data_IF_140617872737
#
_entry.id   IF_140617872737
#
_cell.length_a   1.000
_cell.length_b   1.000
_cell.length_c   1.000
_cell.angle_alpha   90.00
_cell.angle_beta   90.00
_cell.angle_gamma   90.00
#
_symmetry.space_group_name_H-M   'P 1'
#
loop_
_entity.id
_entity.type
_entity.pdbx_description
1 polymer ?
#
# COMPACT_ATOMS: atom_id res chain seq x y z
N UNK A 1 -18.60 5.11 -38.70
CA UNK A 1 -19.67 6.00 -37.69
C UNK A 1 -18.94 6.04 -36.83
N UNK A 2 -18.15 7.37 -36.00
CA UNK A 2 -18.39 7.85 -34.99
C UNK A 2 -18.48 7.09 -33.79
N UNK A 3 -18.18 6.98 -32.44
CA UNK A 3 -17.73 7.72 -31.32
C UNK A 3 -16.34 7.48 -30.68
N UNK A 4 -15.63 7.82 -30.03
CA UNK A 4 -15.36 8.83 -29.05
C UNK A 4 -14.49 8.21 -27.95
N UNK A 5 -13.18 8.88 -28.61
CA UNK A 5 -12.34 8.54 -27.34
C UNK A 5 -13.01 9.58 -25.70
N UNK A 6 -13.00 8.79 -24.84
CA UNK A 6 -13.54 9.68 -23.16
C UNK A 6 -11.86 9.66 -22.15
N UNK A 7 -11.47 10.58 -22.60
CA UNK A 7 -10.53 11.04 -21.71
C UNK A 7 -10.76 11.31 -20.72
N UNK A 8 -10.40 10.10 -19.38
CA UNK A 8 -11.04 10.19 -18.64
C UNK A 8 -9.96 11.29 -17.19
N UNK A 9 -10.37 12.27 -17.25
CA UNK A 9 -9.78 13.17 -16.18
C UNK A 9 -10.17 13.46 -14.69
N UNK A 10 -11.24 12.26 -14.51
CA UNK A 10 -11.90 11.89 -13.32
C UNK A 10 -11.83 10.67 -12.79
N UNK A 11 -10.26 10.05 -12.26
CA UNK A 11 -10.66 8.91 -11.43
C UNK A 11 -11.04 9.30 -10.29
N UNK A 12 -12.18 9.62 -10.13
CA UNK A 12 -13.03 9.24 -8.88
C UNK A 12 -13.51 7.72 -8.71
N UNK A 13 -12.37 7.08 -7.93
CA UNK A 13 -11.83 5.48 -7.65
C UNK A 13 -13.15 5.04 -7.36
N UNK A 14 -13.59 3.98 -7.78
CA UNK A 14 -15.25 3.31 -7.36
C UNK A 14 -14.69 2.88 -5.61
N UNK A 15 -15.77 3.68 -4.84
CA UNK A 15 -15.67 2.67 -3.55
C UNK A 15 -15.94 1.13 -3.13
N UNK A 16 -14.68 0.33 -3.81
CA UNK A 16 -14.91 -0.77 -3.68
C UNK A 16 -13.55 -1.69 -2.56
N UNK A 17 -13.16 -0.57 -1.78
CA UNK A 17 -12.31 -0.87 -0.70
C UNK A 17 -12.07 -1.74 0.14
N UNK A 18 -13.23 -2.39 0.42
CA UNK A 18 -13.28 -3.79 1.94
C UNK A 18 -12.02 -4.53 1.59
N UNK A 19 -11.71 -5.18 0.72
CA UNK A 19 -10.81 -6.22 1.27
C UNK A 19 -9.06 -5.85 1.33
N UNK A 20 -8.89 -4.67 0.57
CA UNK A 20 -7.94 -3.50 0.47
C UNK A 20 -6.81 -3.13 1.63
N UNK A 21 -8.31 -2.76 2.48
CA UNK A 21 -7.90 -2.44 3.60
C UNK A 21 -7.76 -2.92 4.95
N UNK A 22 -8.21 -4.71 4.72
CA UNK A 22 -7.40 -6.07 5.67
C UNK A 22 -6.23 -6.51 5.09
N UNK A 23 -5.90 -6.32 4.10
CA UNK A 23 -5.07 -7.39 3.51
C UNK A 23 -3.33 -6.20 3.92
N UNK A 24 -3.77 -4.81 3.52
CA UNK A 24 -2.58 -3.65 3.93
C UNK A 24 -2.61 -3.96 5.38
N UNK A 25 -3.78 -3.65 6.40
CA UNK A 25 -3.63 -3.86 7.70
C UNK A 25 -3.04 -5.04 8.10
N UNK A 26 -2.66 -5.92 7.37
CA UNK A 26 -2.56 -7.90 7.77
C UNK A 26 -0.73 -6.93 7.07
N UNK A 27 -0.24 -6.57 6.12
CA UNK A 27 1.09 -6.19 6.21
C UNK A 27 1.91 -4.92 6.99
N UNK A 28 0.89 -4.17 7.17
CA UNK A 28 1.22 -3.42 8.43
C UNK A 28 1.82 -3.77 9.39
N UNK A 29 0.40 -4.81 10.36
CA UNK A 29 0.88 -5.07 11.25
C UNK A 29 1.81 -6.47 11.58
N UNK A 30 1.77 -6.80 10.19
CA UNK A 30 3.71 -7.80 10.44
C UNK A 30 4.93 -7.05 10.44
N UNK A 31 4.70 -5.39 9.93
CA UNK A 31 6.34 -4.57 9.83
C UNK A 31 6.03 -4.13 11.29
N UNK A 32 5.08 -3.87 12.18
CA UNK A 32 4.85 -2.88 13.45
C UNK A 32 4.72 -1.70 12.71
N UNK A 33 3.44 -1.17 12.12
CA UNK A 33 3.94 0.11 11.44
C UNK A 33 2.71 0.37 12.05
N UNK A 34 2.42 2.11 12.73
CA UNK A 34 1.20 2.62 12.55
C UNK A 34 0.34 2.80 11.84
N UNK A 35 -1.08 2.40 11.53
CA UNK A 35 -1.21 2.57 10.07
C UNK A 35 -1.69 4.03 10.19
N UNK A 36 -2.41 5.00 11.25
CA UNK A 36 -2.26 6.43 11.22
C UNK A 36 -0.93 6.85 10.91
N UNK A 37 0.15 6.71 10.95
CA UNK A 37 1.61 7.24 10.87
C UNK A 37 1.35 7.31 9.23
N UNK A 38 1.24 6.16 8.43
CA UNK A 38 1.10 5.99 7.37
C UNK A 38 0.13 6.42 6.69
N UNK A 39 -1.02 6.17 6.69
CA UNK A 39 -1.70 7.39 6.41
C UNK A 39 -1.70 8.89 6.40
N UNK A 40 -0.91 9.34 7.24
CA UNK A 40 -0.46 10.74 7.49
C UNK A 40 0.69 11.30 6.40
N UNK A 41 0.96 10.16 6.24
CA UNK A 41 2.29 10.04 5.19
C UNK A 41 1.92 10.02 3.57
N UNK A 42 0.63 9.49 3.42
CA UNK A 42 -0.12 9.38 2.10
C UNK A 42 -0.78 10.50 2.32
N UNK A 43 -1.28 11.04 3.37
CA UNK A 43 -2.00 12.94 3.30
C UNK A 43 -1.27 13.74 2.84
N UNK A 44 -0.14 13.51 3.04
CA UNK A 44 0.93 14.82 3.32
C UNK A 44 1.90 14.25 1.65
N UNK A 45 1.44 13.43 0.96
CA UNK A 45 1.49 13.35 -0.41
C UNK A 45 3.20 12.70 -0.32
N UNK A 46 3.55 12.65 0.62
CA UNK A 46 5.11 11.87 0.32
C UNK A 46 5.07 10.14 -0.49
N UNK A 47 5.55 11.05 -2.00
CA UNK A 47 5.44 10.42 -2.94
C UNK A 47 5.49 8.57 -2.53
N UNK A 48 6.40 8.23 -1.83
CA UNK A 48 6.55 7.16 -1.49
C UNK A 48 5.83 6.17 -0.77
N UNK A 49 4.93 6.91 0.05
CA UNK A 49 3.69 6.20 0.87
C UNK A 49 2.90 5.91 -0.20
N UNK A 50 2.19 6.72 -1.37
CA UNK A 50 1.33 6.52 -2.85
C UNK A 50 1.90 5.25 -3.08
N UNK A 51 2.98 5.13 -3.16
CA UNK A 51 3.95 4.32 -4.27
C UNK A 51 3.25 2.50 -3.75
N UNK A 52 3.78 2.93 -2.10
CA UNK A 52 3.75 1.74 -1.49
C UNK A 52 2.34 1.25 -1.47
N UNK A 53 1.39 2.33 -1.23
CA UNK A 53 -0.13 1.56 -1.09
C UNK A 53 -0.23 1.15 -2.49
N UNK A 54 -0.34 1.36 -3.65
CA UNK A 54 -0.75 1.48 -4.90
C UNK A 54 -0.07 -0.87 -5.08
N UNK A 55 1.57 -0.42 -4.97
CA UNK A 55 2.29 -2.10 -4.72
C UNK A 55 1.67 -2.75 -3.81
N UNK A 56 1.23 -2.41 -2.52
CA UNK A 56 0.47 -3.61 -1.66
C UNK A 56 -0.83 -4.06 -2.67
N UNK A 57 -1.47 -3.09 -3.19
CA UNK A 57 -2.51 -3.37 -3.86
C UNK A 57 -2.70 -4.31 -4.89
N UNK A 58 -1.58 -3.78 -5.36
CA UNK A 58 -1.12 -4.89 -6.78
C UNK A 58 -0.73 -6.32 -6.13
N UNK A 59 0.09 -6.24 -4.96
CA UNK A 59 0.31 -7.83 -4.69
C UNK A 59 -0.67 -8.23 -4.49
N UNK A 60 -1.97 -7.56 -3.69
CA UNK A 60 -2.97 -8.45 -3.39
C UNK A 60 -3.67 -8.97 -5.23
N UNK A 61 -3.85 -8.05 -5.96
CA UNK A 61 -4.45 -8.53 -6.71
C UNK A 61 -3.49 -9.61 -7.64
N UNK A 62 -2.45 -9.88 -7.18
CA UNK A 62 -1.64 -10.82 -7.78
C UNK A 62 -1.66 -12.34 -6.85
N UNK A 63 -2.32 -12.36 -5.58
CA UNK A 63 -2.52 -13.42 -4.68
C UNK A 63 -1.03 -13.29 -3.76
N UNK A 64 -0.28 -12.10 -3.93
CA UNK A 64 0.99 -12.55 -3.10
C UNK A 64 0.68 -12.56 -1.58
N UNK A 65 1.49 -13.74 -0.66
CA UNK A 65 1.41 -13.74 0.57
C UNK A 65 1.97 -12.72 0.85
N UNK A 66 0.82 -11.87 2.25
CA UNK A 66 1.44 -11.01 2.86
C UNK A 66 2.66 -10.89 3.66
N UNK A 67 3.20 -12.30 4.41
CA UNK A 67 4.11 -12.37 4.74
C UNK A 67 5.59 -12.08 3.81
N UNK A 68 5.33 -12.43 2.43
CA UNK A 68 6.26 -12.18 1.92
C UNK A 68 6.44 -10.86 1.05
N UNK A 69 5.49 -10.28 1.00
CA UNK A 69 5.01 -8.08 0.70
C UNK A 69 5.68 -7.71 1.71
N UNK A 70 5.60 -8.28 3.29
CA UNK A 70 6.49 -7.39 4.67
C UNK A 70 7.67 -7.63 4.70
N UNK A 71 7.84 -8.78 4.03
CA UNK A 71 9.60 -9.19 3.67
C UNK A 71 9.95 -8.33 2.87
N UNK A 72 9.45 -8.15 1.84
CA UNK A 72 9.79 -7.27 0.45
C UNK A 72 9.99 -5.76 0.76
N UNK A 73 8.95 -5.20 1.73
CA UNK A 73 8.75 -3.86 2.15
C UNK A 73 9.89 -3.26 3.03
N UNK A 74 10.15 -4.73 4.00
CA UNK A 74 11.46 -4.26 4.88
C UNK A 74 12.59 -4.24 3.84
N UNK A 75 13.29 -5.24 3.18
CA UNK A 75 14.37 -5.48 2.28
C UNK A 75 14.36 -3.95 1.48
N UNK A 76 13.25 -3.56 1.21
CA UNK A 76 13.70 -2.24 -0.09
C UNK A 76 14.30 -1.03 1.05
N UNK A 77 14.17 -0.84 1.98
CA UNK A 77 14.23 0.28 3.03
C UNK A 77 13.48 1.13 2.62
N UNK A 78 12.21 1.31 1.82
CA UNK A 78 11.03 2.16 1.29
C UNK A 78 10.33 2.60 2.65
N UNK A 79 10.75 2.37 3.73
CA UNK A 79 9.69 2.70 5.17
C UNK A 79 11.00 3.92 5.70
N UNK A 80 12.14 3.69 5.77
CA UNK A 80 13.25 4.70 6.20
C UNK A 80 12.91 6.21 5.56
N UNK A 81 12.21 6.28 4.26
CA UNK A 81 12.30 7.23 3.75
C UNK A 81 10.83 8.17 4.16
N UNK A 82 10.04 7.53 4.36
CA UNK A 82 8.90 8.10 5.50
C UNK A 82 9.04 7.88 7.02
N UNK A 83 10.28 8.06 7.43
CA UNK A 83 10.60 8.35 8.99
C UNK A 83 9.66 7.14 9.38
N UNK A 84 9.40 6.04 8.74
CA UNK A 84 9.10 4.90 9.71
C UNK A 84 10.12 3.72 9.82
N UNK A 85 10.07 3.03 10.97
CA UNK A 85 10.76 2.34 11.48
C UNK A 85 10.33 0.86 11.73
N UNK A 86 10.09 -0.02 10.52
CA UNK A 86 9.61 -1.33 10.74
C UNK A 86 10.43 -2.23 11.66
N UNK A 87 9.41 -3.23 12.56
CA UNK A 87 9.99 -4.53 13.01
C UNK A 87 9.10 -5.73 12.20
N UNK A 88 10.20 -6.45 11.94
CA UNK A 88 9.33 -7.41 11.86
C UNK A 88 8.90 -8.39 12.36
N UNK A 89 8.01 -8.69 12.93
CA UNK A 89 7.28 -9.64 13.66
C UNK A 89 6.78 -11.28 13.12
N UNK A 90 8.08 -11.84 12.69
CA UNK A 90 8.00 -13.30 12.78
C UNK A 90 7.79 -13.76 14.54
N UNK A 91 7.20 -13.91 14.73
CA UNK A 91 7.25 -15.22 15.79
C UNK A 91 7.33 -16.34 15.12
N UNK A 92 9.08 -17.16 15.28
CA UNK A 92 9.16 -18.55 15.19
C UNK A 92 8.46 -19.81 16.26
#
# INVERSE_FOLDING_TARGET
>A
MLKKEIHDKNRVLPIQHMPNITYERNVFNLLQINPDHFDQCVQNNKTYALLLRNWVEECLEQNTPVKTVAKKIKQSGVLHYMELKPKLKFAI
#
